data_IF_490590088857
#
_entry.id   IF_490590088857
#
_cell.length_a   1.000
_cell.length_b   1.000
_cell.length_c   1.000
_cell.angle_alpha   90.00
_cell.angle_beta   90.00
_cell.angle_gamma   90.00
#
_symmetry.space_group_name_H-M   'P 1'
#
loop_
_entity.id
_entity.type
_entity.pdbx_description
1 polymer ?
#
# COMPACT_ATOMS: atom_id res chain seq x y z
N UNK A 1 -13.05 2.97 7.90
CA UNK A 1 -12.05 2.69 8.88
C UNK A 1 -11.63 4.55 8.59
N UNK A 2 -11.30 4.82 7.41
CA UNK A 2 -10.26 5.87 7.07
C UNK A 2 -11.02 7.05 7.19
N UNK A 3 -12.43 7.05 8.08
CA UNK A 3 -13.13 8.13 8.49
C UNK A 3 -13.15 7.98 10.12
N UNK A 4 -12.87 6.95 10.88
CA UNK A 4 -13.08 6.96 12.12
C UNK A 4 -11.48 7.29 12.74
N UNK A 5 -11.51 7.41 14.06
CA UNK A 5 -10.62 8.15 14.63
C UNK A 5 -9.61 6.75 14.85
N UNK A 6 -8.28 7.09 14.57
CA UNK A 6 -7.17 5.84 14.94
C UNK A 6 -6.48 6.57 15.80
N UNK A 7 -6.02 5.43 17.30
CA UNK A 7 -5.26 6.14 18.39
C UNK A 7 -3.61 6.89 18.13
N UNK A 8 -3.58 6.97 16.86
CA UNK A 8 -1.87 7.16 16.66
C UNK A 8 -2.37 8.14 15.25
N UNK A 9 -1.75 9.04 14.86
CA UNK A 9 -2.24 9.69 13.32
C UNK A 9 -1.58 9.04 12.25
N UNK A 10 -0.01 8.75 13.32
CA UNK A 10 0.99 7.85 12.31
C UNK A 10 0.79 6.10 11.81
N UNK A 11 0.56 5.83 12.41
CA UNK A 11 -0.20 4.57 12.43
C UNK A 11 -1.15 4.81 11.62
N UNK A 12 -1.82 5.55 11.29
CA UNK A 12 -2.63 5.83 10.05
C UNK A 12 -2.23 5.75 9.02
N UNK A 13 -1.71 6.68 9.13
CA UNK A 13 -0.74 7.87 7.48
C UNK A 13 -0.45 6.12 7.02
N UNK A 14 0.62 5.34 7.80
CA UNK A 14 1.75 4.52 7.15
C UNK A 14 0.56 3.31 6.94
N UNK A 15 -0.80 3.21 7.43
CA UNK A 15 -1.04 1.67 7.41
C UNK A 15 -1.96 2.65 5.76
N UNK A 16 -2.59 3.50 5.92
CA UNK A 16 -3.79 3.27 4.50
C UNK A 16 -2.38 3.62 3.12
N UNK A 17 -1.35 4.26 3.39
CA UNK A 17 -0.18 4.30 2.88
C UNK A 17 0.32 2.94 1.97
N UNK A 18 0.65 1.85 3.22
CA UNK A 18 0.51 0.95 2.94
C UNK A 18 -0.69 0.28 2.23
N UNK A 19 -1.94 0.51 2.22
CA UNK A 19 -3.44 0.38 1.16
C UNK A 19 -3.19 0.86 0.24
N UNK A 20 -2.58 1.84 -0.62
CA UNK A 20 -2.34 2.79 -1.53
C UNK A 20 -0.60 1.84 -2.52
N UNK A 21 -0.10 1.61 -1.52
CA UNK A 21 1.30 1.25 -2.54
C UNK A 21 1.78 -0.06 -2.42
N UNK A 22 1.28 -1.09 -1.44
CA UNK A 22 1.35 -2.58 -1.49
C UNK A 22 2.76 -2.53 -0.63
N UNK A 23 3.52 -1.50 -0.02
CA UNK A 23 4.28 -1.59 1.21
C UNK A 23 3.60 -2.43 2.41
N UNK A 24 4.93 -3.66 2.92
CA UNK A 24 4.86 -4.64 3.85
C UNK A 24 5.15 -3.18 5.37
N UNK A 25 4.74 -3.62 6.52
CA UNK A 25 5.15 -2.85 7.69
C UNK A 25 6.83 -2.37 7.98
N UNK A 26 8.00 -3.29 7.38
CA UNK A 26 9.34 -3.35 7.29
C UNK A 26 9.31 -1.98 6.23
N UNK A 27 9.21 -2.76 5.10
CA UNK A 27 9.35 -1.63 3.92
C UNK A 27 8.61 -0.04 4.38
N UNK A 28 7.73 -0.25 4.49
CA UNK A 28 7.17 1.22 5.18
C UNK A 28 7.92 2.26 6.23
N UNK A 29 8.41 1.23 7.31
CA UNK A 29 9.24 1.81 8.12
C UNK A 29 11.16 2.13 7.88
N UNK A 30 11.65 1.13 6.78
CA UNK A 30 12.92 1.69 6.00
C UNK A 30 12.47 2.78 4.89
N UNK A 31 11.52 2.62 4.56
CA UNK A 31 10.94 3.71 3.71
C UNK A 31 11.75 5.19 3.49
N UNK A 32 12.74 5.65 2.87
CA UNK A 32 13.12 6.76 2.99
C UNK A 32 12.63 7.65 1.39
N UNK A 33 12.82 8.91 1.31
CA UNK A 33 12.26 10.54 1.01
C UNK A 33 13.30 10.13 -0.85
N UNK A 34 13.62 9.24 -0.83
CA UNK A 34 15.26 9.46 -2.07
C UNK A 34 14.31 8.39 -2.87
N UNK A 35 13.90 6.97 -2.13
CA UNK A 35 12.64 6.09 -2.90
C UNK A 35 11.49 6.69 -3.46
N UNK A 36 10.91 7.59 -3.33
CA UNK A 36 10.07 8.61 -3.47
C UNK A 36 10.90 9.79 -5.03
N UNK A 37 10.37 9.65 -6.23
CA UNK A 37 10.46 10.22 -7.48
C UNK A 37 9.66 10.47 -8.25
N UNK A 38 10.30 11.81 -9.35
CA UNK A 38 9.11 12.11 -9.89
C UNK A 38 9.43 11.48 -11.68
N UNK A 39 8.39 10.83 -12.11
CA UNK A 39 8.37 10.22 -13.42
C UNK A 39 7.00 10.70 -14.30
N UNK A 40 7.86 10.90 -15.17
CA UNK A 40 6.42 11.79 -16.02
C UNK A 40 5.80 12.59 -15.39
N UNK A 41 4.62 12.82 -15.55
CA UNK A 41 3.32 13.84 -14.80
C UNK A 41 2.91 13.09 -13.25
N UNK A 42 3.89 12.34 -12.90
CA UNK A 42 3.47 11.82 -11.76
C UNK A 42 4.58 10.89 -10.30
N UNK A 43 4.31 11.14 -9.38
CA UNK A 43 5.16 10.66 -8.52
C UNK A 43 5.31 8.77 -8.49
N UNK A 44 6.63 8.26 -8.14
CA UNK A 44 6.24 6.68 -8.60
C UNK A 44 7.14 6.12 -7.20
N UNK A 45 7.18 5.49 -6.43
CA UNK A 45 7.45 4.70 -5.49
C UNK A 45 9.01 3.55 -6.11
N UNK A 46 10.16 3.88 -6.24
CA UNK A 46 10.79 3.00 -7.07
C UNK A 46 11.40 2.17 -5.40
N UNK A 47 11.53 0.51 -5.64
CA UNK A 47 11.86 -0.49 -4.83
C UNK A 47 13.17 -1.30 -5.79
N UNK A 48 13.87 -1.52 -5.18
CA UNK A 48 14.72 -2.45 -5.47
C UNK A 48 14.57 -4.12 -5.84
N UNK A 49 15.11 -4.79 -6.72
CA UNK A 49 14.28 -6.14 -6.88
C UNK A 49 15.13 -6.89 -5.72
N UNK A 50 15.02 -7.85 -4.95
CA UNK A 50 15.93 -8.51 -4.57
C UNK A 50 16.83 -9.94 -5.48
N UNK A 51 17.89 -9.33 -5.20
CA UNK A 51 19.47 -10.35 -6.08
C UNK A 51 19.46 -9.72 -7.34
N UNK A 52 18.75 -8.33 -7.86
CA UNK A 52 18.72 -7.94 -9.47
C UNK A 52 19.26 -6.86 -9.23
N UNK A 53 19.81 -5.94 -10.64
CA UNK A 53 19.74 -4.47 -10.62
C UNK A 53 18.65 -3.91 -11.13
N UNK A 54 17.98 -4.64 -11.07
CA UNK A 54 16.47 -4.13 -11.45
C UNK A 54 15.83 -3.55 -10.42
N UNK A 55 14.43 -2.52 -11.16
CA UNK A 55 14.18 -1.80 -10.45
C UNK A 55 12.55 -1.52 -10.69
N UNK A 56 11.29 -1.97 -9.71
CA UNK A 56 10.40 -1.77 -9.71
C UNK A 56 9.73 -0.35 -9.69
N UNK A 57 9.09 -0.02 -10.37
CA UNK A 57 8.43 1.57 -10.51
C UNK A 57 6.62 1.26 -9.89
N UNK A 58 6.54 1.68 -9.16
CA UNK A 58 5.20 1.24 -8.00
C UNK A 58 4.09 3.20 -8.13
N UNK A 59 3.26 3.28 -9.10
CA UNK A 59 2.59 4.59 -9.57
C UNK A 59 2.20 5.24 -7.54
N UNK A 60 2.31 6.16 -7.48
CA UNK A 60 1.36 6.54 -6.18
C UNK A 60 0.23 7.75 -6.59
N UNK A 61 -0.88 6.78 -6.17
CA UNK A 61 -2.28 7.91 -6.59
C UNK A 61 -2.09 8.60 -5.41
N UNK A 62 -3.07 9.28 -5.75
CA UNK A 62 -3.44 11.11 -5.06
C UNK A 62 -3.64 11.03 -3.73
N UNK A 63 -4.54 9.95 -3.10
CA UNK A 63 -4.56 9.39 -1.54
C UNK A 63 -3.24 9.36 -0.78
N UNK A 64 -2.62 8.70 -1.66
CA UNK A 64 -1.18 8.36 -1.02
C UNK A 64 0.39 9.80 -1.63
N UNK A 65 -0.21 10.21 -1.90
CA UNK A 65 0.42 11.90 -2.10
C UNK A 65 -0.24 12.68 -1.20
N UNK A 66 -1.32 13.16 -0.96
CA UNK A 66 -1.41 13.58 0.19
C UNK A 66 -1.04 13.05 1.52
N UNK A 67 -0.73 11.68 1.96
CA UNK A 67 -0.46 11.06 3.17
C UNK A 67 0.99 11.44 2.91
N UNK A 68 1.86 11.51 1.80
CA UNK A 68 3.19 11.93 1.81
C UNK A 68 3.51 13.49 2.15
N UNK A 69 2.65 14.39 1.78
CA UNK A 69 2.67 15.77 1.81
C UNK A 69 2.69 16.39 3.30
N UNK A 70 1.72 15.39 3.97
CA UNK A 70 1.06 15.65 5.65
C UNK A 70 2.62 15.09 6.05
N UNK A 71 3.34 13.95 6.10
CA UNK A 71 5.03 13.24 6.49
C UNK A 71 5.52 14.61 6.22
N UNK A 72 5.76 14.89 4.64
CA UNK A 72 7.09 16.22 4.83
C UNK A 72 6.27 17.48 5.33
N UNK A 73 5.36 17.84 5.70
CA UNK A 73 5.00 19.24 6.33
C UNK A 73 5.38 18.26 8.11
N UNK A 74 5.16 17.49 8.30
CA UNK A 74 5.43 17.18 9.67
C UNK A 74 7.39 16.78 9.80
N UNK A 75 7.71 16.34 8.64
CA UNK A 75 9.16 16.18 9.00
C UNK A 75 10.17 17.92 8.60
N UNK A 76 9.31 18.62 8.11
CA UNK A 76 9.75 20.49 7.72
C UNK A 76 9.53 21.05 9.58
N UNK A 77 8.84 20.56 10.10
CA UNK A 77 9.03 20.95 11.52
C UNK A 77 9.57 20.37 12.61
N UNK A 78 10.26 19.24 12.61
CA UNK A 78 10.89 18.81 13.25
C UNK A 78 12.82 19.25 12.92
N UNK A 79 13.23 19.41 14.49
CA UNK A 79 14.67 20.57 14.65
C UNK A 79 15.98 19.25 13.95
N UNK A 80 16.44 20.38 13.86
CA UNK A 80 17.37 19.90 12.52
C UNK A 80 18.31 18.46 12.78
N UNK A 81 18.44 18.34 13.87
CA UNK A 81 19.05 16.92 15.03
C UNK A 81 17.82 15.50 15.06
N UNK A 82 16.65 15.68 14.46
CA UNK A 82 15.91 14.81 14.89
C UNK A 82 15.27 14.41 13.30
N UNK A 83 16.41 15.40 12.32
CA UNK A 83 15.77 14.52 10.80
C UNK A 83 16.67 13.64 10.31
N UNK A 84 15.76 12.44 10.18
CA UNK A 84 16.42 11.37 9.09
C UNK A 84 16.28 11.37 8.09
N UNK A 85 16.53 10.43 7.42
CA UNK A 85 15.86 10.43 5.86
C UNK A 85 14.70 9.37 5.79
N UNK A 86 13.90 9.03 6.33
CA UNK A 86 12.92 7.99 6.81
C UNK A 86 11.51 9.15 6.90
N UNK A 87 10.54 8.67 5.66
CA UNK A 87 9.34 8.66 5.73
C UNK A 87 8.24 9.16 6.54
N UNK A 88 8.03 8.14 7.39
CA UNK A 88 7.40 7.27 8.31
C UNK A 88 8.23 6.85 9.67
N UNK A 89 7.83 7.37 10.85
CA UNK A 89 7.94 7.06 12.13
C UNK A 89 7.15 6.14 13.13
N UNK A 90 8.13 4.51 13.18
CA UNK A 90 6.35 4.08 12.96
C UNK A 90 6.71 3.31 14.55
N UNK A 91 5.69 2.80 15.54
CA UNK A 91 6.07 2.24 16.47
C UNK A 91 6.27 0.50 16.32
N UNK A 92 6.33 -0.04 17.71
CA UNK A 92 7.17 -1.35 17.62
C UNK A 92 5.57 -2.29 16.88
N UNK A 93 5.96 -3.57 16.51
CA UNK A 93 4.73 -4.08 15.84
C UNK A 93 3.56 -4.48 16.47
N UNK A 94 3.93 -4.79 17.73
CA UNK A 94 2.92 -4.92 18.77
C UNK A 94 1.95 -3.94 19.05
N UNK A 95 2.58 -2.51 19.23
CA UNK A 95 1.94 -1.17 19.62
C UNK A 95 1.38 -0.72 18.22
N UNK A 96 1.96 -1.07 16.86
CA UNK A 96 1.00 -0.81 15.52
C UNK A 96 -0.15 -1.25 15.40
N UNK A 97 0.03 -3.10 15.80
CA UNK A 97 -1.30 -3.70 15.40
C UNK A 97 -2.50 -3.45 16.36
N UNK A 98 -1.86 -3.29 17.76
CA UNK A 98 -3.02 -2.74 18.96
C UNK A 98 -3.72 -1.43 18.26
N UNK A 99 -3.02 -0.73 17.74
CA UNK A 99 -3.72 0.62 17.04
C UNK A 99 -4.97 0.45 15.87
N UNK A 100 -3.97 -0.62 15.12
CA UNK A 100 -5.15 -0.64 13.97
C UNK A 100 -6.34 -1.44 14.72
N UNK A 101 -5.90 -2.66 15.36
CA UNK A 101 -7.30 -3.50 15.99
C UNK A 101 -8.37 -2.30 17.21
N UNK A 102 -8.11 -1.16 17.81
CA UNK A 102 -8.49 -0.28 18.22
C UNK A 102 -9.31 0.56 17.10
N UNK A 103 -8.70 0.53 16.39
CA UNK A 103 -9.32 1.88 14.91
C UNK A 103 -10.07 1.48 13.96
N UNK A 104 -10.29 -0.55 14.15
CA UNK A 104 -10.73 -1.13 13.06
C UNK A 104 -12.20 -1.30 14.40
N UNK A 105 -12.28 -1.34 15.41
CA UNK A 105 -13.38 -1.75 16.31
C UNK A 105 -13.61 -0.40 16.48
N UNK A 106 -13.11 0.72 16.73
CA UNK A 106 -14.18 2.21 16.20
C UNK A 106 -14.47 2.55 15.11
N UNK A 107 -14.39 1.59 13.94
CA UNK A 107 -14.97 1.69 12.68
C UNK A 107 -16.01 0.70 12.36
N UNK A 108 -16.52 0.10 13.69
CA UNK A 108 -17.09 -1.21 13.64
C UNK A 108 -17.08 -2.09 12.82
N UNK A 109 -15.67 -2.54 12.57
CA UNK A 109 -15.02 -3.43 11.27
C UNK A 109 -15.01 -4.45 12.51
N UNK A 110 -15.92 -5.70 12.45
CA UNK A 110 -16.02 -7.00 13.30
C UNK A 110 -14.83 -8.05 12.62
N UNK A 111 -13.81 -7.85 12.04
CA UNK A 111 -12.45 -8.57 11.49
C UNK A 111 -11.23 -8.11 11.74
N UNK A 112 -10.55 -9.57 12.09
CA UNK A 112 -8.78 -8.80 12.32
C UNK A 112 -8.43 -8.38 11.60
N UNK A 113 -7.78 -6.89 11.87
CA UNK A 113 -7.18 -6.15 10.94
C UNK A 113 -5.87 -6.09 11.26
N UNK A 114 -4.88 -6.17 10.60
CA UNK A 114 -3.31 -6.63 10.82
C UNK A 114 -2.82 -5.44 9.98
N UNK A 115 -1.62 -5.09 10.24
CA UNK A 115 -0.53 -4.48 9.29
C UNK A 115 -1.00 -4.66 7.82
N UNK A 116 -0.44 -6.42 7.86
CA UNK A 116 -0.83 -7.08 6.41
C UNK A 116 -2.23 -6.97 5.65
N UNK A 117 -3.08 -6.69 6.50
CA UNK A 117 -4.65 -6.29 5.96
C UNK A 117 -4.54 -5.32 5.04
N UNK A 118 -3.01 -4.19 4.88
CA UNK A 118 -3.43 -3.00 3.68
C UNK A 118 -2.74 -3.48 2.87
N UNK A 119 -1.51 -4.84 2.47
CA UNK A 119 -1.08 -5.04 1.55
C UNK A 119 -2.43 -6.29 0.61
N UNK A 120 -3.05 -6.70 1.30
CA UNK A 120 -4.19 -7.45 0.98
C UNK A 120 -5.00 -6.01 0.45
N UNK A 121 -5.24 -5.42 1.29
CA UNK A 121 -6.26 -3.75 0.47
C UNK A 121 -5.84 -3.40 -0.76
N UNK A 122 -4.37 -3.30 -1.09
CA UNK A 122 -3.73 -2.86 -1.96
C UNK A 122 -3.73 -4.19 -3.20
N UNK A 123 -3.37 -4.72 -3.16
CA UNK A 123 -3.63 -6.15 -4.17
C UNK A 123 -5.06 -6.30 -4.95
N UNK A 124 -5.74 -6.27 -4.01
CA UNK A 124 -7.60 -6.63 -4.14
C UNK A 124 -7.97 -5.32 -4.95
N UNK A 125 -7.33 -4.50 -4.76
CA UNK A 125 -7.81 -3.00 -5.20
C UNK A 125 -7.29 -2.52 -6.78
N UNK A 126 -5.95 -3.22 -6.77
CA UNK A 126 -5.23 -3.15 -7.82
C UNK A 126 -5.88 -4.16 -9.36
N UNK A 127 -5.94 -5.63 -8.65
CA UNK A 127 -6.53 -6.77 -9.88
C UNK A 127 -7.97 -6.35 -10.03
N UNK A 128 -8.83 -5.78 -9.19
CA UNK A 128 -10.48 -5.15 -9.14
C UNK A 128 -10.09 -3.76 -10.34
N UNK A 129 -9.26 -3.23 -10.37
CA UNK A 129 -8.65 -2.54 -11.49
C UNK A 129 -8.18 -2.80 -12.87
N UNK A 130 -8.26 -3.79 -13.24
CA UNK A 130 -7.58 -4.80 -13.86
C UNK A 130 -5.93 -4.68 -14.16
N UNK A 131 -5.39 -4.64 -13.28
CA UNK A 131 -4.19 -4.65 -12.77
C UNK A 131 -3.62 -6.06 -13.54
N UNK A 132 -2.78 -6.37 -14.08
CA UNK A 132 -2.19 -7.95 -14.20
C UNK A 132 -1.70 -8.27 -12.98
N UNK A 133 -1.92 -9.65 -12.95
CA UNK A 133 -1.51 -10.43 -11.91
C UNK A 133 0.56 -10.41 -11.76
N UNK A 134 0.82 -10.16 -13.17
CA UNK A 134 2.65 -10.42 -12.93
C UNK A 134 3.05 -8.91 -12.56
N UNK A 135 2.30 -8.07 -13.08
CA UNK A 135 2.92 -6.39 -12.77
C UNK A 135 2.54 -6.30 -10.97
N UNK A 136 1.57 -6.84 -10.37
CA UNK A 136 0.92 -6.78 -8.79
C UNK A 136 2.22 -8.03 -8.33
N UNK A 137 2.49 -8.65 -8.75
CA UNK A 137 3.28 -9.44 -7.92
C UNK A 137 5.13 -8.91 -8.31
N UNK A 138 5.17 -8.23 -9.27
CA UNK A 138 6.17 -7.26 -9.12
C UNK A 138 6.15 -5.64 -7.95
N UNK A 139 4.62 -5.45 -8.04
CA UNK A 139 4.54 -4.53 -7.16
C UNK A 139 4.91 -4.48 -5.67
N UNK A 140 4.09 -5.60 -5.58
CA UNK A 140 4.60 -6.23 -4.36
C UNK A 140 5.28 -6.78 -3.72
N UNK A 141 7.07 -7.06 -4.36
CA UNK A 141 7.94 -7.08 -4.39
C UNK A 141 8.39 -9.04 -4.32
N UNK A 142 6.87 -10.05 -4.89
CA UNK A 142 6.98 -10.79 -4.90
C UNK A 142 7.68 -12.01 -5.47
N UNK A 143 8.34 -13.49 -5.23
CA UNK A 143 9.97 -13.31 -6.05
C UNK A 143 9.29 -14.30 -6.92
N UNK A 144 7.68 -15.09 -7.02
CA UNK A 144 6.89 -15.43 -8.36
C UNK A 144 5.60 -14.67 -8.20
N UNK A 145 4.62 -14.82 -9.85
CA UNK A 145 3.55 -15.01 -9.64
C UNK A 145 2.34 -16.14 -9.02
N UNK A 146 2.84 -17.07 -8.47
CA UNK A 146 1.90 -18.09 -7.65
C UNK A 146 2.28 -17.41 -6.95
N UNK A 147 3.25 -16.76 -5.90
CA UNK A 147 2.71 -16.17 -4.46
C UNK A 147 1.82 -15.09 -4.35
N UNK A 148 1.10 -14.09 -5.46
CA UNK A 148 -0.02 -13.80 -6.26
C UNK A 148 -1.26 -14.08 -6.21
N UNK A 149 -1.03 -15.41 -6.73
CA UNK A 149 -2.60 -16.25 -7.34
C UNK A 149 -3.36 -16.26 -5.70
N UNK A 150 -2.82 -16.15 -4.51
CA UNK A 150 -4.01 -15.85 -3.49
C UNK A 150 -4.80 -14.40 -3.17
N UNK A 151 -4.03 -14.07 -4.09
CA UNK A 151 -4.89 -12.66 -4.35
C UNK A 151 -5.98 -12.49 -5.43
N UNK A 152 -5.58 -13.30 -6.37
CA UNK A 152 -6.29 -13.73 -7.89
C UNK A 152 -7.70 -14.46 -7.22
N UNK A 153 -7.32 -15.24 -6.21
CA UNK A 153 -8.63 -16.28 -5.85
C UNK A 153 -9.71 -15.64 -5.12
N UNK A 154 -9.11 -14.42 -4.08
CA UNK A 154 -10.19 -13.76 -3.83
C UNK A 154 -11.50 -12.66 -4.50
N UNK A 155 -10.84 -12.65 -5.54
CA UNK A 155 -11.53 -11.48 -6.47
C UNK A 155 -12.31 -12.74 -7.71
N UNK A 156 -12.02 -14.03 -8.34
CA UNK A 156 -12.22 -14.77 -8.61
C UNK A 156 -13.76 -15.31 -7.80
N UNK A 157 -14.47 -15.14 -7.39
CA UNK A 157 -15.87 -15.25 -6.61
C UNK A 157 -16.65 -14.62 -7.40
N UNK A 158 -16.36 -13.09 -8.45
CA UNK A 158 -17.11 -12.13 -8.93
C UNK A 158 -17.06 -13.14 -10.37
N UNK A 159 -17.30 -14.44 -10.56
CA UNK A 159 -17.33 -14.80 -12.15
C UNK A 159 -18.31 -14.32 -12.69
N UNK A 160 -19.61 -13.48 -12.83
CA UNK A 160 -20.56 -13.55 -13.48
C UNK A 160 -19.38 -11.36 -14.24
N UNK A 161 -18.82 -10.78 -13.58
CA UNK A 161 -18.56 -9.49 -14.08
C UNK A 161 -17.09 -9.85 -15.82
N UNK A 162 -16.98 -11.22 -15.24
CA UNK A 162 -15.84 -11.43 -16.58
C UNK A 162 -16.34 -12.17 -18.13
N UNK A 163 -17.48 -12.63 -17.22
CA UNK A 163 -18.19 -13.00 -18.67
C UNK A 163 -19.01 -11.67 -19.67
N UNK A 164 -19.34 -10.62 -18.75
CA UNK A 164 -19.78 -9.79 -19.34
C UNK A 164 -19.19 -8.45 -19.91
N UNK A 165 -17.62 -9.17 -19.43
CA UNK A 165 -16.52 -7.81 -20.62
C UNK A 165 -15.71 -9.11 -21.48
N UNK A 166 -16.15 -9.99 -21.36
CA UNK A 166 -15.59 -10.97 -22.54
C UNK A 166 -16.49 -10.76 -23.83
N UNK A 167 -17.81 -10.90 -23.41
CA UNK A 167 -18.93 -10.52 -24.35
C UNK A 167 -19.51 -9.11 -25.08
N UNK A 168 -18.56 -7.84 -24.20
CA UNK A 168 -18.25 -6.78 -24.70
C UNK A 168 -17.35 -6.41 -25.66
N UNK A 169 -16.05 -7.76 -25.12
CA UNK A 169 -14.98 -7.04 -25.98
C UNK A 169 -15.18 -7.76 -27.46
N UNK A 170 -16.08 -9.06 -27.30
CA UNK A 170 -16.14 -9.77 -28.78
C UNK A 170 -17.65 -8.78 -29.62
N UNK A 171 -18.39 -8.15 -28.51
CA UNK A 171 -19.60 -7.19 -29.44
C UNK A 171 -18.60 -6.36 -30.19
N UNK A 172 -18.85 -6.68 -31.81
CA UNK A 172 -17.99 -5.76 -32.54
C UNK A 172 -19.59 -5.28 -33.44
#
# INVERSE_FOLDING_TARGET
MQRSECPAESTKNAFLFSCYTGLLKGEVQDLRWDAIRLSGSGLVLTRPVENSDEVVRVPIVEPAREILQTAEREYANLPQEQRDDKVFHLFSSMTLNEHIKKWAKNANIDKNVNFMTSRHTFATMALRAGIDLYVLARWCGLNNVASAEVYADLIRRDYHSNSEMLEAAFSV
#
